data_IF_640232508057
#
_entry.id   IF_640232508057
#
_cell.length_a   1.000
_cell.length_b   1.000
_cell.length_c   1.000
_cell.angle_alpha   90.00
_cell.angle_beta   90.00
_cell.angle_gamma   90.00
#
_symmetry.space_group_name_H-M   'P 1'
#
loop_
_entity.id
_entity.type
_entity.pdbx_description
1 polymer ?
#
# COMPACT_ATOMS: atom_id res chain seq x y z
N UNK A 1 6.83 -11.22 0.70
CA UNK A 1 5.72 -12.63 0.80
C UNK A 1 4.82 -12.00 -0.39
N UNK A 2 4.64 -12.88 -1.48
CA UNK A 2 4.04 -12.55 -2.90
C UNK A 2 2.41 -12.54 -2.27
N UNK A 3 1.99 -11.26 -2.93
CA UNK A 3 0.59 -11.43 -2.75
C UNK A 3 -0.21 -11.32 -4.25
N UNK A 4 0.40 -10.82 -5.15
CA UNK A 4 0.08 -11.28 -6.72
C UNK A 4 0.96 -11.92 -7.72
N UNK A 5 0.70 -12.60 -8.79
CA UNK A 5 1.51 -12.93 -9.88
C UNK A 5 0.64 -13.29 -10.88
N UNK A 6 0.40 -12.00 -11.35
CA UNK A 6 -0.59 -12.03 -13.07
C UNK A 6 0.52 -12.23 -14.37
N UNK A 7 0.33 -12.08 -15.48
CA UNK A 7 0.87 -12.05 -17.12
C UNK A 7 0.87 -10.44 -16.55
N UNK A 8 2.63 -10.53 -16.67
CA UNK A 8 3.22 -8.97 -17.02
C UNK A 8 3.29 -8.32 -15.56
N UNK A 9 2.54 -9.09 -14.58
CA UNK A 9 2.85 -7.56 -12.92
C UNK A 9 2.92 -9.03 -12.20
N UNK A 10 3.71 -8.11 -11.13
CA UNK A 10 4.11 -9.05 -9.56
C UNK A 10 4.22 -7.93 -8.64
N UNK A 11 3.31 -8.56 -7.50
CA UNK A 11 2.91 -7.55 -6.48
C UNK A 11 3.49 -8.00 -5.18
N UNK A 12 4.47 -7.70 -4.73
CA UNK A 12 4.79 -8.71 -3.15
C UNK A 12 4.56 -7.28 -2.19
N UNK A 13 4.14 -7.58 -0.81
CA UNK A 13 4.59 -7.71 0.23
C UNK A 13 6.42 -7.32 0.54
N UNK A 14 7.22 -6.34 0.90
CA UNK A 14 8.63 -6.60 0.58
C UNK A 14 8.98 -6.12 2.19
N UNK A 15 8.30 -5.53 2.85
CA UNK A 15 8.71 -5.72 4.76
C UNK A 15 7.41 -4.68 5.26
N UNK A 16 7.36 -4.96 6.36
CA UNK A 16 6.29 -4.34 7.98
C UNK A 16 7.04 -4.27 8.39
N UNK A 17 7.07 -2.63 8.97
CA UNK A 17 8.26 -1.92 9.69
C UNK A 17 6.90 -1.69 11.05
N UNK A 18 6.93 -2.15 12.42
CA UNK A 18 6.00 -1.96 12.97
C UNK A 18 6.59 -0.46 13.85
N UNK A 19 5.87 0.35 14.52
CA UNK A 19 6.27 1.69 15.31
C UNK A 19 5.03 1.72 16.34
N UNK A 20 5.55 2.31 17.50
CA UNK A 20 4.51 2.10 18.75
C UNK A 20 3.02 3.39 17.92
N UNK A 21 3.31 4.44 17.71
CA UNK A 21 2.21 4.53 16.74
C UNK A 21 1.60 3.93 15.43
N UNK A 22 1.96 2.81 14.51
CA UNK A 22 1.33 2.01 13.49
C UNK A 22 2.63 1.48 12.86
N UNK A 23 1.54 0.83 11.58
CA UNK A 23 2.71 0.31 10.87
C UNK A 23 2.84 0.85 9.76
N UNK A 24 4.17 0.34 9.27
CA UNK A 24 4.65 0.94 7.86
C UNK A 24 4.72 -0.40 6.93
N UNK A 25 3.56 -0.45 5.95
CA UNK A 25 3.97 -1.45 4.98
C UNK A 25 4.45 -0.78 3.20
N UNK A 26 5.79 -2.11 3.20
CA UNK A 26 6.71 -1.32 1.40
C UNK A 26 5.88 -2.73 1.04
N UNK A 27 5.97 -2.18 -0.06
CA UNK A 27 5.45 -3.03 -1.52
C UNK A 27 6.11 -2.86 -2.57
N UNK A 28 6.48 -3.93 -3.03
CA UNK A 28 7.31 -4.06 -4.53
C UNK A 28 6.20 -4.35 -5.53
N UNK A 29 6.81 -3.38 -6.60
CA UNK A 29 5.60 -3.98 -7.89
C UNK A 29 6.39 -4.18 -8.91
N UNK A 30 6.36 -5.22 -9.90
CA UNK A 30 7.08 -4.69 -11.24
C UNK A 30 5.63 -5.47 -12.21
N UNK A 31 6.23 -4.46 -13.31
CA UNK A 31 5.15 -4.67 -14.23
C UNK A 31 5.34 -4.63 -15.48
N UNK A 32 5.58 -5.57 -16.75
CA UNK A 32 6.34 -5.54 -17.66
C UNK A 32 4.76 -5.66 -19.29
N UNK A 33 5.73 -5.38 -20.05
CA UNK A 33 5.05 -5.06 -21.18
C UNK A 33 4.01 -4.17 -21.43
N UNK A 34 3.00 -3.91 -22.10
CA UNK A 34 1.72 -2.64 -22.58
C UNK A 34 1.50 -2.57 -21.21
N UNK A 35 1.52 -3.13 -20.19
CA UNK A 35 0.73 -2.88 -18.78
C UNK A 35 1.74 -1.62 -18.21
N UNK A 36 2.78 -2.18 -17.99
CA UNK A 36 4.09 -0.91 -17.45
C UNK A 36 4.21 0.34 -18.25
N UNK A 37 3.07 0.52 -19.77
CA UNK A 37 3.51 1.82 -20.19
C UNK A 37 2.18 2.29 -19.66
N UNK A 38 1.05 1.51 -19.24
CA UNK A 38 0.28 2.41 -18.69
C UNK A 38 0.31 2.77 -17.12
N UNK A 39 1.08 1.68 -16.74
CA UNK A 39 1.71 2.40 -15.22
C UNK A 39 2.54 3.12 -14.81
N UNK A 40 3.19 3.61 -15.92
CA UNK A 40 4.07 4.83 -15.84
C UNK A 40 3.21 6.10 -15.97
N UNK A 41 1.85 6.33 -16.55
CA UNK A 41 1.14 7.02 -16.19
C UNK A 41 0.10 7.61 -15.06
N UNK A 42 1.11 7.57 -14.16
CA UNK A 42 0.81 7.53 -12.65
C UNK A 42 0.36 8.96 -12.57
N UNK A 43 -1.30 9.35 -12.22
CA UNK A 43 -1.33 10.61 -11.56
C UNK A 43 -1.99 10.30 -10.15
N UNK A 44 -1.92 11.73 -9.24
CA UNK A 44 -1.97 11.66 -7.97
C UNK A 44 -3.96 12.15 -8.33
N UNK A 45 -4.55 12.00 -7.18
CA UNK A 45 -6.12 12.24 -6.64
C UNK A 45 -6.10 13.90 -7.40
N UNK A 46 -7.05 14.32 -7.73
CA UNK A 46 -7.75 15.38 -8.03
C UNK A 46 -7.65 16.89 -7.23
N UNK A 47 -6.27 17.10 -6.73
CA UNK A 47 -7.09 18.74 -5.87
C UNK A 47 -7.24 19.74 -6.91
N UNK A 48 -6.85 19.46 -8.65
CA UNK A 48 -7.79 20.50 -8.87
C UNK A 48 -8.69 19.74 -10.17
N UNK A 49 -9.59 20.16 -10.16
CA UNK A 49 -11.12 19.58 -11.04
C UNK A 49 -10.52 19.49 -12.73
N UNK A 50 -9.60 20.71 -13.03
CA UNK A 50 -9.57 21.02 -14.30
C UNK A 50 -8.22 21.15 -15.20
N UNK A 51 -7.14 20.27 -14.15
CA UNK A 51 -5.82 19.07 -15.02
C UNK A 51 -6.55 17.93 -15.47
N UNK A 52 -6.29 18.33 -16.34
CA UNK A 52 -6.55 16.89 -17.77
C UNK A 52 -5.34 16.15 -17.53
N UNK A 53 -3.74 16.38 -17.36
CA UNK A 53 -2.79 15.44 -17.19
C UNK A 53 -2.78 14.75 -15.55
N UNK A 54 -4.03 14.99 -14.45
CA UNK A 54 -4.05 14.51 -13.55
C UNK A 54 -5.55 13.42 -13.38
N UNK A 55 -5.33 12.81 -14.61
CA UNK A 55 -6.29 12.08 -15.07
C UNK A 55 -4.81 10.46 -15.17
N UNK A 56 -4.80 9.26 -13.81
CA UNK A 56 -4.59 8.62 -14.28
C UNK A 56 -4.43 8.02 -12.90
N UNK A 57 -4.77 6.74 -12.88
CA UNK A 57 -4.63 5.58 -10.87
C UNK A 57 -3.06 4.83 -10.52
N UNK A 58 -3.51 5.10 -9.24
CA UNK A 58 -2.06 4.74 -8.52
C UNK A 58 -2.06 3.06 -8.12
N UNK A 59 -1.24 2.55 -7.52
CA UNK A 59 -1.41 1.65 -6.34
C UNK A 59 -2.56 2.21 -5.67
N UNK A 60 -3.89 1.47 -5.22
CA UNK A 60 -4.92 1.50 -4.27
C UNK A 60 -4.40 -0.19 -3.34
N UNK A 61 -4.32 0.61 -1.95
CA UNK A 61 -4.20 0.01 -1.18
C UNK A 61 -5.40 0.11 0.00
N UNK A 62 -6.29 -0.55 0.37
CA UNK A 62 -6.97 -0.86 1.38
C UNK A 62 -6.83 -2.00 2.65
N UNK A 63 -6.95 -0.87 3.60
CA UNK A 63 -6.66 -1.88 4.78
C UNK A 63 -8.12 -1.62 5.74
N UNK A 64 -7.91 -3.22 6.03
CA UNK A 64 -9.02 -3.40 7.37
C UNK A 64 -8.20 -4.01 8.23
N UNK A 65 -8.13 -3.57 9.39
CA UNK A 65 -7.76 -3.43 10.79
C UNK A 65 -8.68 -3.39 11.88
N UNK A 66 -8.48 -4.17 12.95
CA UNK A 66 -9.91 -4.80 13.50
C UNK A 66 -11.30 -4.60 12.78
N UNK A 67 -11.95 -3.25 13.04
CA UNK A 67 -13.46 -3.38 13.09
C UNK A 67 -13.12 -1.91 11.44
N UNK A 68 -11.98 -1.48 11.05
CA UNK A 68 -11.80 -0.02 10.43
C UNK A 68 -11.22 -0.33 9.11
N UNK A 69 -12.18 0.14 8.12
CA UNK A 69 -11.47 -0.18 7.08
C UNK A 69 -11.48 1.55 6.40
N UNK A 70 -10.09 1.65 5.82
CA UNK A 70 -9.65 2.53 4.82
C UNK A 70 -8.94 2.70 4.12
N UNK A 71 -8.35 3.46 2.78
CA UNK A 71 -7.64 3.32 1.68
C UNK A 71 -5.92 3.43 3.14
N UNK A 72 -5.22 3.21 2.76
CA UNK A 72 -3.37 3.73 2.95
C UNK A 72 -2.91 4.46 2.10
N UNK A 73 -2.71 5.71 2.64
CA UNK A 73 -1.66 6.79 1.88
C UNK A 73 -0.28 6.15 1.74
N UNK A 74 -0.17 6.28 0.49
CA UNK A 74 1.11 6.24 -0.32
C UNK A 74 1.82 7.38 0.45
N UNK A 75 3.04 7.04 1.08
CA UNK A 75 4.03 8.31 1.74
C UNK A 75 4.92 8.94 0.21
N UNK A 76 5.53 8.58 -0.49
CA UNK A 76 5.95 9.55 -1.82
C UNK A 76 5.68 8.27 -3.00
N UNK A 77 4.81 8.94 -4.01
CA UNK A 77 5.25 8.70 -5.55
C UNK A 77 6.79 9.63 -5.59
N UNK A 78 7.78 8.39 -6.16
CA UNK A 78 8.91 8.85 -6.75
C UNK A 78 8.66 9.36 -8.20
N UNK A 79 8.71 10.66 -8.83
CA UNK A 79 8.55 11.50 -9.85
C UNK A 79 8.85 9.98 -10.77
N UNK A 80 8.13 9.50 -11.64
CA UNK A 80 8.60 8.52 -12.95
C UNK A 80 9.92 9.22 -13.28
N UNK A 81 11.36 8.35 -13.33
CA UNK A 81 12.57 8.92 -14.02
C UNK A 81 12.48 8.87 -15.13
N UNK A 82 12.70 9.56 -16.22
CA UNK A 82 12.63 9.83 -17.62
C UNK A 82 12.30 8.49 -17.95
N UNK A 83 11.02 8.52 -19.35
CA UNK A 83 10.56 7.22 -20.05
C UNK A 83 11.25 6.35 -20.90
N UNK A 84 12.25 5.38 -20.01
CA UNK A 84 12.63 4.62 -20.56
C UNK A 84 11.49 3.20 -20.67
N UNK A 85 11.96 2.79 -22.15
CA UNK A 85 11.26 1.97 -22.61
C UNK A 85 11.72 0.54 -21.91
N UNK A 86 10.98 0.13 -20.67
CA UNK A 86 11.33 -1.08 -19.92
C UNK A 86 10.03 -1.34 -19.27
N UNK A 87 10.64 -2.53 -18.04
CA UNK A 87 9.69 -2.89 -16.89
C UNK A 87 9.59 -1.43 -15.76
N UNK A 88 7.92 -1.76 -15.53
CA UNK A 88 7.81 -0.57 -14.19
C UNK A 88 8.26 -1.13 -13.26
N UNK A 89 8.95 -0.29 -12.18
CA UNK A 89 8.93 -0.78 -11.14
C UNK A 89 8.99 0.13 -10.00
N UNK A 90 8.20 0.08 -8.99
CA UNK A 90 8.14 0.84 -7.66
C UNK A 90 7.99 0.41 -6.28
N UNK A 91 8.52 1.18 -5.91
CA UNK A 91 8.45 0.53 -4.06
C UNK A 91 7.17 1.37 -3.16
N UNK A 92 6.32 1.51 -3.22
CA UNK A 92 5.48 2.49 -2.37
C UNK A 92 5.61 1.64 -0.71
N UNK A 93 5.26 3.02 0.23
CA UNK A 93 5.24 2.91 1.35
C UNK A 93 3.99 3.43 2.01
N UNK A 94 3.37 2.09 2.47
CA UNK A 94 1.92 2.95 3.14
C UNK A 94 2.29 2.76 4.48
N UNK A 95 1.29 3.99 5.65
CA UNK A 95 1.05 3.92 6.31
C UNK A 95 -0.32 3.74 7.34
N UNK A 96 0.11 3.25 8.57
CA UNK A 96 -1.40 2.53 9.22
C UNK A 96 -1.33 3.16 10.13
N UNK A 97 -2.05 4.11 10.65
CA UNK A 97 -2.14 4.58 12.03
C UNK A 97 -2.32 4.07 12.90
N UNK A 98 -2.18 2.57 13.27
CA UNK A 98 -2.51 1.98 14.58
C UNK A 98 -1.59 0.27 14.42
N UNK A 99 -2.10 -0.31 15.36
CA UNK A 99 -1.35 -1.95 15.57
C UNK A 99 -2.66 -2.39 15.78
N UNK A 100 -2.75 -3.78 14.96
CA UNK A 100 -3.94 -4.03 14.95
C UNK A 100 -4.51 -4.80 16.59
N UNK A 101 -5.31 -4.76 17.26
CA UNK A 101 -5.77 -5.80 18.59
C UNK A 101 -5.69 -6.99 18.36
N UNK A 102 -6.17 -7.50 17.12
CA UNK A 102 -6.30 -9.19 16.71
C UNK A 102 -4.91 -9.65 16.73
N UNK A 103 -3.83 -8.67 16.35
CA UNK A 103 -2.42 -9.37 15.98
C UNK A 103 -2.32 -9.76 14.36
N UNK A 104 -3.49 -9.45 13.62
CA UNK A 104 -3.51 -9.73 12.37
C UNK A 104 -4.63 -8.11 11.58
N UNK A 105 -4.10 -8.23 10.04
CA UNK A 105 -5.04 -7.16 9.22
C UNK A 105 -5.15 -7.48 7.75
N UNK A 106 -6.26 -7.20 7.14
CA UNK A 106 -6.12 -7.88 5.88
C UNK A 106 -5.97 -6.40 4.68
N UNK A 107 -4.75 -6.93 3.83
CA UNK A 107 -4.53 -5.97 2.83
C UNK A 107 -5.37 -6.20 1.58
N UNK A 108 -6.42 -5.42 1.06
CA UNK A 108 -6.67 -5.55 -0.29
C UNK A 108 -5.66 -4.29 -1.32
N UNK A 109 -5.52 -5.24 -2.08
CA UNK A 109 -4.46 -4.58 -3.04
C UNK A 109 -5.38 -4.38 -4.81
N UNK A 110 -5.34 -3.42 -5.50
CA UNK A 110 -6.07 -2.80 -6.54
C UNK A 110 -5.17 -1.80 -7.53
N UNK A 111 -5.50 -2.17 -8.76
CA UNK A 111 -5.14 -1.31 -9.64
C UNK A 111 -5.78 -1.66 -11.04
N UNK A 112 -6.76 -1.20 -11.49
CA UNK A 112 -7.46 -1.84 -12.26
C UNK A 112 -7.36 -1.03 -14.10
N UNK A 113 -6.84 0.05 -14.23
CA UNK A 113 -5.97 0.44 -15.16
C UNK A 113 -5.06 -0.38 -15.76
N UNK A 114 -4.55 -1.45 -14.79
CA UNK A 114 -2.81 -1.84 -15.50
C UNK A 114 -3.43 -3.61 -14.96
N UNK A 115 -4.38 -3.43 -15.15
CA UNK A 115 -5.41 -5.47 -14.88
C UNK A 115 -5.21 -5.90 -13.84
N UNK A 116 -4.98 -5.29 -12.45
CA UNK A 116 -4.44 -5.69 -11.53
C UNK A 116 -6.02 -5.61 -10.39
N UNK A 117 -7.24 -7.17 -10.73
CA UNK A 117 -7.92 -6.98 -9.99
C UNK A 117 -7.85 -7.25 -8.32
N UNK A 118 -8.51 -6.39 -7.71
CA UNK A 118 -9.12 -6.52 -6.31
C UNK A 118 -8.07 -7.93 -5.55
N UNK A 119 -6.90 -8.03 -4.80
CA UNK A 119 -6.40 -9.07 -4.36
C UNK A 119 -6.44 -8.82 -3.05
N UNK A 120 -6.83 -9.55 -1.72
CA UNK A 120 -6.82 -9.68 -0.63
C UNK A 120 -5.54 -10.97 0.24
N UNK A 121 -4.80 -10.44 1.21
CA UNK A 121 -4.03 -11.19 2.09
C UNK A 121 -4.24 -10.56 3.50
N UNK A 122 -4.23 -11.95 4.40
CA UNK A 122 -3.88 -11.93 5.09
C UNK A 122 -2.92 -11.85 5.74
N UNK A 123 -2.29 -10.87 6.81
CA UNK A 123 -0.81 -10.60 7.46
C UNK A 123 -0.98 -10.89 8.81
N UNK A 124 -0.33 -11.85 9.33
CA UNK A 124 -0.19 -12.31 11.01
C UNK A 124 0.86 -11.46 11.46
N UNK A 125 0.55 -10.55 12.26
CA UNK A 125 2.00 -9.91 13.00
C UNK A 125 2.21 -10.45 14.43
N UNK A 126 1.19 -11.05 14.57
CA UNK A 126 1.22 -11.67 16.19
C UNK A 126 1.04 -9.98 17.29
N UNK A 127 0.72 -10.20 18.85
CA UNK A 127 0.87 -9.36 19.99
C UNK A 127 1.66 -8.07 19.54
N UNK A 128 1.27 -7.00 19.54
CA UNK A 128 1.67 -5.42 19.91
C UNK A 128 3.43 -5.85 20.65
N UNK A 129 3.91 -5.46 19.78
CA UNK A 129 5.65 -5.52 20.41
C UNK A 129 5.84 -4.58 21.13
N UNK A 130 4.81 -3.43 21.20
CA UNK A 130 5.07 -1.94 22.26
C UNK A 130 3.98 -2.44 23.25
N UNK A 131 4.29 -1.65 24.37
CA UNK A 131 3.69 -1.74 25.90
C UNK A 131 2.55 -1.23 25.70
N UNK A 132 0.87 -1.70 25.79
CA UNK A 132 0.04 -1.01 26.17
C UNK A 132 0.37 -0.03 27.20
N UNK A 133 0.36 1.11 27.54
CA UNK A 133 0.19 1.80 28.84
C UNK A 133 -1.08 1.14 29.10
N UNK A 134 -1.00 0.55 29.73
CA UNK A 134 -2.53 0.44 30.62
C UNK A 134 -2.54 1.17 32.32
N UNK A 135 -2.99 1.68 32.47
CA UNK A 135 -3.01 2.17 33.94
C UNK A 135 -2.06 2.99 34.06
N UNK A 136 -1.94 4.28 34.33
CA UNK A 136 -2.16 5.41 35.19
C UNK A 136 -1.98 4.63 36.74
N UNK A 137 -1.46 4.27 37.56
CA UNK A 137 -1.88 3.61 39.01
C UNK A 137 -2.49 5.08 39.92
N UNK A 138 -3.65 5.40 39.93
CA UNK A 138 -4.09 6.07 40.66
C UNK A 138 -4.09 5.76 41.98
N UNK A 139 -3.16 5.16 43.17
CA UNK A 139 -2.87 4.77 43.79
C UNK A 139 -3.01 5.88 44.91
N UNK A 140 -3.91 5.76 45.77
CA UNK A 140 -5.02 6.55 46.73
C UNK A 140 -3.71 7.18 47.55
#
# INVERSE_FOLDING_TARGET
>A
MLITTEKDLTLELSAVTAFASGLLLQLAMCVTGIRADFARYETRPLTDPQDWSARWSYLTVLVLVDDLDGPADSLHPTEPRDIEAGPYRTTPLYWIGTYPRAGSLIVTTSWTEIGLHPTSLTLELGPSPFPTTSESDAGR
#
